data_IF_756721083073
#
_entry.id   IF_756721083073
#
_cell.length_a   1.000
_cell.length_b   1.000
_cell.length_c   1.000
_cell.angle_alpha   90.00
_cell.angle_beta   90.00
_cell.angle_gamma   90.00
#
_symmetry.space_group_name_H-M   'P 1'
#
loop_
_entity.id
_entity.type
_entity.pdbx_description
1 polymer ?
#
# COMPACT_ATOMS: atom_id res chain seq x y z
N UNK A 1 52.27 -44.87 69.72
CA UNK A 1 51.80 -45.87 69.36
C UNK A 1 50.84 -45.90 68.74
N UNK A 2 50.28 -46.81 67.48
CA UNK A 2 50.35 -46.57 66.03
C UNK A 2 49.28 -45.82 65.51
N UNK A 3 49.01 -45.11 64.39
CA UNK A 3 49.56 -44.98 63.41
C UNK A 3 48.14 -45.51 62.15
N UNK A 4 47.49 -45.26 61.95
CA UNK A 4 46.11 -45.62 60.65
C UNK A 4 46.35 -44.75 59.29
N UNK A 5 46.61 -45.02 58.46
CA UNK A 5 46.66 -44.92 57.26
C UNK A 5 45.58 -44.87 56.40
N UNK A 6 45.39 -43.15 56.00
CA UNK A 6 44.54 -43.00 55.43
C UNK A 6 44.32 -42.96 53.96
N UNK A 7 43.41 -43.90 53.44
CA UNK A 7 43.48 -44.03 51.55
C UNK A 7 42.61 -42.92 50.72
N UNK A 8 42.84 -42.28 49.96
CA UNK A 8 42.51 -41.41 49.44
C UNK A 8 41.85 -41.82 47.94
N UNK A 9 40.29 -41.96 47.95
CA UNK A 9 39.86 -42.37 46.55
C UNK A 9 39.67 -41.27 46.00
N UNK A 10 40.22 -41.02 44.95
CA UNK A 10 39.50 -40.00 43.99
C UNK A 10 38.15 -40.20 42.81
N UNK A 11 37.31 -39.40 43.27
CA UNK A 11 36.18 -39.40 42.24
C UNK A 11 36.13 -38.50 40.89
N UNK A 12 36.45 -39.28 39.70
CA UNK A 12 36.06 -37.87 38.99
C UNK A 12 34.73 -37.59 38.58
N UNK A 13 34.49 -36.15 39.03
CA UNK A 13 33.59 -35.59 37.88
C UNK A 13 33.47 -35.33 37.01
N UNK A 14 32.46 -36.29 35.95
CA UNK A 14 32.31 -35.78 34.73
C UNK A 14 31.02 -34.85 34.59
N UNK A 15 31.43 -33.52 34.65
CA UNK A 15 30.55 -32.41 34.41
C UNK A 15 29.75 -32.24 32.83
N UNK A 16 28.66 -32.17 33.43
CA UNK A 16 28.11 -32.31 32.15
C UNK A 16 28.17 -30.92 31.41
N UNK A 17 28.59 -30.34 30.98
CA UNK A 17 28.55 -28.99 30.20
C UNK A 17 27.16 -28.81 29.56
N UNK A 18 25.84 -28.16 30.46
CA UNK A 18 24.61 -27.79 29.55
C UNK A 18 24.79 -26.28 29.03
N UNK A 19 23.95 -26.32 27.66
CA UNK A 19 24.16 -25.25 26.82
C UNK A 19 24.03 -23.90 27.81
N UNK A 20 25.10 -23.08 26.89
CA UNK A 20 25.89 -21.60 27.66
C UNK A 20 24.46 -20.51 27.24
N UNK A 21 24.09 -20.19 28.38
CA UNK A 21 22.64 -18.86 28.07
C UNK A 21 23.65 -18.10 27.65
N UNK A 22 22.88 -17.22 26.91
CA UNK A 22 23.47 -16.21 25.85
C UNK A 22 23.83 -14.82 27.14
N UNK A 23 25.00 -14.23 26.35
CA UNK A 23 25.07 -13.18 26.90
C UNK A 23 24.54 -12.23 27.57
N UNK A 24 24.35 -11.14 28.46
CA UNK A 24 23.31 -10.05 28.35
C UNK A 24 23.41 -9.16 27.57
N UNK A 25 24.32 -8.92 26.59
CA UNK A 25 24.49 -8.35 25.38
C UNK A 25 24.00 -8.61 24.29
N UNK A 26 23.66 -10.08 24.16
CA UNK A 26 22.77 -10.27 23.25
C UNK A 26 21.51 -10.18 23.45
N UNK A 27 21.25 -10.23 24.32
CA UNK A 27 19.66 -10.52 24.67
C UNK A 27 19.31 -9.36 24.90
N UNK A 28 19.30 -7.78 25.11
CA UNK A 28 19.51 -6.72 24.55
C UNK A 28 19.29 -6.18 23.28
N UNK A 29 20.34 -6.64 22.34
CA UNK A 29 20.68 -6.48 21.09
C UNK A 29 19.28 -7.06 20.40
N UNK A 30 18.84 -8.71 20.62
CA UNK A 30 17.81 -9.19 20.07
C UNK A 30 16.48 -8.76 20.62
N UNK A 31 16.40 -7.99 21.90
CA UNK A 31 15.15 -7.45 22.14
C UNK A 31 14.79 -6.23 21.73
N UNK A 32 16.05 -5.23 21.18
CA UNK A 32 15.89 -3.94 20.39
C UNK A 32 15.47 -4.23 18.80
N UNK A 33 15.72 -5.05 18.39
CA UNK A 33 15.92 -5.76 16.99
C UNK A 33 14.57 -6.35 17.13
N UNK A 34 13.68 -7.14 17.60
CA UNK A 34 12.52 -7.60 17.85
C UNK A 34 11.70 -6.07 17.76
N UNK A 35 11.89 -5.25 18.95
CA UNK A 35 11.06 -4.05 19.24
C UNK A 35 10.88 -3.42 17.67
N UNK A 36 12.27 -3.15 17.23
CA UNK A 36 12.35 -2.10 15.80
C UNK A 36 11.51 -3.14 14.47
N UNK A 37 11.84 -4.65 14.37
CA UNK A 37 10.89 -5.23 13.44
C UNK A 37 9.03 -4.93 14.31
N UNK A 38 8.83 -5.18 15.25
CA UNK A 38 7.62 -5.32 15.40
C UNK A 38 6.83 -3.89 15.24
N UNK A 39 7.71 -2.54 15.23
CA UNK A 39 7.17 -0.91 14.77
C UNK A 39 7.37 -0.87 13.44
N UNK A 40 8.02 -1.31 12.63
CA UNK A 40 7.57 -1.52 11.47
C UNK A 40 6.48 -2.13 10.68
N UNK A 41 6.02 -3.07 11.54
CA UNK A 41 4.77 -4.18 10.88
C UNK A 41 3.30 -3.60 11.77
N UNK A 42 3.74 -2.75 12.52
CA UNK A 42 2.30 -2.30 13.37
C UNK A 42 2.23 -0.78 12.10
N UNK A 43 0.62 -0.57 12.67
CA UNK A 43 0.06 0.64 12.39
C UNK A 43 0.74 1.74 13.16
N UNK A 44 0.96 3.07 13.03
CA UNK A 44 0.75 3.96 13.91
C UNK A 44 -0.72 4.44 14.12
N UNK A 45 -0.67 5.56 15.36
CA UNK A 45 -1.77 6.28 15.19
C UNK A 45 -1.92 7.22 14.18
N UNK A 46 -3.39 7.37 13.57
CA UNK A 46 -3.32 7.77 12.82
C UNK A 46 -3.38 9.10 12.85
N UNK A 47 -2.93 10.31 11.82
CA UNK A 47 -2.59 11.52 11.67
C UNK A 47 -3.91 12.07 10.79
N UNK A 48 -4.68 13.09 10.90
CA UNK A 48 -6.02 13.30 10.03
C UNK A 48 -5.12 14.37 9.44
N UNK A 49 -5.57 14.66 8.00
CA UNK A 49 -4.92 15.65 7.48
C UNK A 49 -6.26 16.68 6.66
N UNK A 50 -6.53 17.67 6.92
CA UNK A 50 -7.67 17.76 6.43
C UNK A 50 -7.70 18.36 4.84
N UNK A 51 -8.48 18.02 3.84
CA UNK A 51 -7.94 17.78 2.46
C UNK A 51 -9.60 18.65 1.91
N UNK A 52 -9.14 18.73 0.52
CA UNK A 52 -10.24 19.52 0.06
C UNK A 52 -11.76 18.81 0.19
N UNK A 53 -12.40 20.31 0.50
CA UNK A 53 -14.09 19.75 0.65
C UNK A 53 -14.06 19.64 1.94
N UNK A 54 -13.50 20.11 2.66
CA UNK A 54 -13.00 19.66 4.47
C UNK A 54 -13.14 18.07 5.30
N UNK A 55 -13.22 17.58 4.14
CA UNK A 55 -12.83 15.78 4.47
C UNK A 55 -11.55 15.41 5.18
N UNK A 56 -11.69 14.62 6.16
CA UNK A 56 -10.30 14.28 6.83
C UNK A 56 -9.36 12.76 6.21
N UNK A 57 -8.52 12.99 6.04
CA UNK A 57 -7.54 11.84 5.35
C UNK A 57 -6.90 11.30 6.90
N UNK A 58 -7.44 10.29 6.89
CA UNK A 58 -6.36 8.95 7.62
C UNK A 58 -4.73 8.67 7.00
N UNK A 59 -3.50 9.43 7.92
CA UNK A 59 -2.07 9.17 7.34
C UNK A 59 -1.73 8.43 8.11
N UNK A 60 -0.48 7.94 7.30
CA UNK A 60 0.65 6.81 8.65
C UNK A 60 1.63 7.39 7.91
N UNK A 61 2.81 7.10 8.87
CA UNK A 61 4.31 7.57 8.65
C UNK A 61 5.64 6.60 9.37
N UNK A 62 6.59 6.27 9.14
CA UNK A 62 7.34 5.22 9.39
C UNK A 62 8.59 5.63 8.59
N UNK A 63 9.66 5.53 9.50
CA UNK A 63 11.29 5.95 9.12
C UNK A 63 11.63 7.11 9.42
N UNK A 64 12.34 7.68 8.98
CA UNK A 64 13.48 8.66 9.38
C UNK A 64 12.83 10.13 8.44
N UNK A 65 12.64 11.32 9.36
CA UNK A 65 12.04 12.71 8.63
C UNK A 65 13.56 13.39 7.72
N UNK A 66 14.41 13.04 7.72
CA UNK A 66 15.47 12.99 6.81
C UNK A 66 15.30 12.14 5.43
N UNK A 67 14.68 10.99 5.84
CA UNK A 67 15.16 10.14 4.37
C UNK A 67 14.13 10.72 3.44
N UNK A 68 14.36 10.28 1.77
CA UNK A 68 13.17 10.50 1.02
C UNK A 68 11.88 10.01 1.15
N UNK A 69 10.95 10.73 0.81
CA UNK A 69 9.84 10.32 1.14
C UNK A 69 9.30 9.11 0.06
N UNK A 70 8.30 8.22 0.27
CA UNK A 70 7.65 7.46 -0.56
C UNK A 70 6.07 7.62 -0.09
N UNK A 71 5.40 8.04 -1.18
CA UNK A 71 3.96 8.04 -0.89
C UNK A 71 3.07 7.08 -1.08
N UNK A 72 2.65 5.90 -0.40
CA UNK A 72 1.53 4.88 -0.58
C UNK A 72 -0.26 5.29 -1.12
N UNK A 73 -0.16 4.77 -1.92
CA UNK A 73 -1.85 5.06 -1.79
C UNK A 73 -2.45 3.77 -2.50
N UNK A 74 -3.41 3.14 -2.14
CA UNK A 74 -4.10 2.54 -2.20
C UNK A 74 -4.82 1.82 -2.88
N UNK A 75 -4.96 0.25 -3.42
CA UNK A 75 -6.55 -0.12 -4.59
C UNK A 75 -7.88 0.32 -3.63
N UNK A 76 -9.25 0.02 -4.30
CA UNK A 76 -10.52 0.17 -4.09
C UNK A 76 -10.87 -0.82 -3.07
N UNK A 77 -11.79 -0.67 -2.18
CA UNK A 77 -12.15 -0.97 -1.14
C UNK A 77 -10.54 -1.92 -0.22
N UNK A 78 -9.53 -0.70 -0.10
CA UNK A 78 -8.57 -1.57 0.45
C UNK A 78 -8.37 -0.09 1.58
N UNK A 79 -7.12 -0.57 2.37
CA UNK A 79 -6.54 0.48 3.23
C UNK A 79 -5.15 0.88 3.03
N UNK A 80 -4.35 1.46 3.90
CA UNK A 80 -3.22 1.57 4.16
C UNK A 80 -2.43 0.33 4.90
N UNK A 81 -3.25 -0.34 5.63
CA UNK A 81 -2.78 -1.45 6.06
C UNK A 81 -3.06 -2.87 5.49
N UNK A 82 -4.07 -2.90 4.64
CA UNK A 82 -4.34 -3.67 4.08
C UNK A 82 -3.10 -3.82 2.90
N UNK A 83 -2.78 -3.24 2.25
CA UNK A 83 -2.59 -2.68 0.89
C UNK A 83 -0.61 -2.76 0.91
N UNK A 84 -0.40 -2.05 2.18
CA UNK A 84 1.13 -1.70 2.41
C UNK A 84 1.93 -2.40 3.74
N UNK A 85 1.33 -2.44 4.39
CA UNK A 85 1.62 -3.03 6.12
C UNK A 85 1.67 -4.53 5.87
N UNK A 86 0.34 -5.36 5.94
CA UNK A 86 0.06 -6.65 5.33
C UNK A 86 0.88 -7.06 4.60
N UNK A 87 1.53 -6.54 3.59
CA UNK A 87 1.55 -6.87 2.35
C UNK A 87 3.51 -6.88 2.33
N UNK A 88 4.11 -5.71 3.74
CA UNK A 88 5.33 -5.84 4.15
C UNK A 88 5.91 -5.03 2.96
N UNK A 89 5.25 -3.96 2.40
CA UNK A 89 6.22 -2.86 1.74
C UNK A 89 6.35 -1.86 2.47
N UNK A 90 5.86 -1.40 3.54
CA UNK A 90 6.19 -0.35 4.46
C UNK A 90 7.77 -0.97 5.12
N UNK A 91 7.85 -2.59 5.39
CA UNK A 91 8.98 -2.92 5.79
C UNK A 91 10.07 -2.98 5.34
N UNK A 92 10.08 -2.93 3.91
CA UNK A 92 11.04 -3.26 2.89
C UNK A 92 11.09 -1.17 2.41
N UNK A 93 10.83 -0.86 1.86
CA UNK A 93 10.88 0.15 2.15
C UNK A 93 11.67 1.40 2.79
N UNK A 94 11.43 0.91 4.21
CA UNK A 94 12.06 1.33 5.76
C UNK A 94 13.32 0.99 5.48
N UNK A 95 13.49 -0.06 5.51
CA UNK A 95 14.63 -0.92 5.34
C UNK A 95 15.50 -0.08 4.56
N UNK A 96 14.82 0.34 3.34
CA UNK A 96 15.70 0.60 1.79
C UNK A 96 15.91 1.95 2.35
N UNK A 97 16.11 2.76 3.43
CA UNK A 97 16.59 4.07 4.00
C UNK A 97 14.98 5.03 3.49
N UNK A 98 14.09 4.82 3.18
CA UNK A 98 13.13 5.18 2.49
C UNK A 98 11.83 6.15 3.87
N UNK A 99 11.60 7.16 4.30
CA UNK A 99 10.39 7.42 4.88
C UNK A 99 8.90 7.23 4.26
N UNK A 100 7.89 6.55 4.47
CA UNK A 100 7.02 6.04 3.77
C UNK A 100 6.03 7.04 4.59
N UNK A 101 4.74 7.80 3.79
CA UNK A 101 4.25 8.24 3.86
C UNK A 101 2.76 7.66 3.53
N UNK A 102 1.61 6.80 3.99
CA UNK A 102 0.92 5.90 3.69
C UNK A 102 -0.97 6.20 3.88
N UNK A 103 -1.70 6.70 2.98
CA UNK A 103 -2.72 6.76 3.30
C UNK A 103 -3.95 6.12 3.30
N UNK A 104 -5.34 6.80 3.89
CA UNK A 104 -6.13 6.21 3.50
C UNK A 104 -7.20 6.72 2.64
N UNK A 105 -7.14 6.79 1.37
CA UNK A 105 -7.88 7.57 0.63
C UNK A 105 -9.20 7.41 1.20
N UNK A 106 -9.75 9.14 1.03
CA UNK A 106 -11.15 9.41 0.93
C UNK A 106 -12.51 8.36 0.79
N UNK A 107 -12.68 7.63 1.47
CA UNK A 107 -13.95 7.07 1.37
C UNK A 107 -13.42 5.49 1.88
N UNK A 108 -12.41 5.24 2.25
CA UNK A 108 -11.68 3.37 3.17
C UNK A 108 -11.18 4.33 3.80
N UNK A 109 -10.72 2.86 4.75
CA UNK A 109 -10.17 2.95 5.93
C UNK A 109 -10.57 3.60 7.09
N UNK A 110 -9.94 4.68 7.80
CA UNK A 110 -10.18 5.96 8.89
C UNK A 110 -10.72 7.02 8.11
N UNK A 111 -10.62 7.18 7.13
CA UNK A 111 -10.81 8.35 6.40
C UNK A 111 -11.90 8.87 6.19
N UNK A 112 -12.77 10.09 5.90
CA UNK A 112 -13.81 10.39 5.99
C UNK A 112 -14.61 9.82 4.73
N UNK A 113 -16.10 9.47 4.99
CA UNK A 113 -16.76 8.48 3.46
C UNK A 113 -17.74 9.23 3.32
N UNK A 114 -17.73 10.68 2.41
CA UNK A 114 -18.61 10.76 1.95
C UNK A 114 -19.72 9.81 0.95
N UNK A 115 -20.89 9.66 1.15
CA UNK A 115 -22.14 9.18 0.29
C UNK A 115 -22.31 10.12 -1.16
N UNK A 116 -21.55 11.18 -1.49
CA UNK A 116 -21.55 11.91 -2.49
C UNK A 116 -20.85 11.52 -3.80
N UNK A 117 -21.37 10.92 -5.19
CA UNK A 117 -20.74 11.06 -5.84
C UNK A 117 -19.41 11.61 -6.11
N UNK A 118 -19.67 13.25 -6.53
CA UNK A 118 -19.31 14.22 -6.46
C UNK A 118 -17.48 14.58 -5.98
N UNK A 119 -17.77 14.01 -4.79
CA UNK A 119 -16.33 13.77 -3.81
C UNK A 119 -15.37 13.07 -4.42
N UNK A 120 -15.91 12.06 -5.19
CA UNK A 120 -14.69 11.27 -5.82
C UNK A 120 -14.33 11.36 -7.45
N UNK A 121 -14.26 12.35 -7.86
CA UNK A 121 -13.39 12.79 -8.76
C UNK A 121 -12.51 12.45 -9.04
N UNK A 122 -11.47 12.04 -9.91
CA UNK A 122 -9.92 12.11 -10.09
C UNK A 122 -8.94 12.93 -9.72
N UNK A 123 -8.80 13.92 -9.76
CA UNK A 123 -8.45 15.44 -9.84
C UNK A 123 -9.11 15.73 -8.23
N UNK A 124 -9.75 15.56 -7.98
CA UNK A 124 -10.11 15.62 -6.43
C UNK A 124 -9.42 14.87 -5.36
N UNK A 125 -9.25 13.50 -5.72
CA UNK A 125 -8.37 12.40 -5.15
C UNK A 125 -6.99 12.73 -5.46
N UNK A 126 -6.19 13.45 -6.20
CA UNK A 126 -5.44 13.72 -6.79
C UNK A 126 -4.86 14.65 -5.66
N UNK A 127 -5.64 15.79 -5.77
CA UNK A 127 -5.78 17.10 -4.58
C UNK A 127 -5.24 17.39 -3.49
N UNK A 128 -6.09 15.57 -3.15
CA UNK A 128 -5.39 14.92 -1.91
C UNK A 128 -4.45 14.88 -1.40
N UNK A 129 -3.49 14.65 -2.40
CA UNK A 129 -2.19 14.10 -2.20
C UNK A 129 -1.28 14.76 -2.25
N UNK A 130 -1.41 16.07 -3.07
CA UNK A 130 -0.94 17.51 -3.16
C UNK A 130 -0.98 17.82 -1.31
N UNK A 131 -1.95 18.31 -1.23
CA UNK A 131 -2.73 18.39 0.60
C UNK A 131 -2.01 18.17 1.59
N UNK A 132 -1.73 16.74 1.62
CA UNK A 132 -1.04 16.02 2.18
C UNK A 132 0.59 15.91 2.37
N UNK A 133 1.14 16.39 0.84
CA UNK A 133 2.21 16.45 0.76
C UNK A 133 2.86 17.96 1.84
N UNK A 134 1.82 18.47 1.37
CA UNK A 134 1.97 19.96 1.46
C UNK A 134 1.74 20.18 3.47
N UNK A 135 1.16 19.20 3.88
CA UNK A 135 0.89 19.06 5.33
C UNK A 135 1.93 18.34 5.94
N UNK A 136 2.43 17.83 5.38
CA UNK A 136 4.05 17.05 5.79
C UNK A 136 5.17 17.52 5.06
N UNK A 137 5.44 19.11 4.82
CA UNK A 137 6.23 19.66 4.34
C UNK A 137 7.02 19.04 3.38
N UNK A 138 6.41 18.15 2.46
CA UNK A 138 7.50 17.13 1.50
C UNK A 138 7.49 17.86 0.46
N UNK A 139 8.31 18.63 -0.12
CA UNK A 139 8.83 19.20 -1.49
C UNK A 139 8.58 18.32 -2.38
N UNK A 140 9.38 17.25 -1.75
CA UNK A 140 8.99 16.20 -3.56
C UNK A 140 9.08 14.44 -2.63
N UNK A 141 9.05 13.72 -3.52
CA UNK A 141 8.25 12.39 -3.24
C UNK A 141 8.39 11.57 -4.25
N UNK A 142 9.08 9.99 -3.82
CA UNK A 142 8.35 9.31 -4.81
C UNK A 142 6.97 8.84 -4.57
N UNK A 143 6.11 8.23 -5.44
CA UNK A 143 4.87 7.92 -5.40
C UNK A 143 4.54 6.34 -5.65
N UNK A 144 3.78 5.42 -5.09
CA UNK A 144 3.54 4.15 -5.29
C UNK A 144 2.30 4.11 -5.06
N UNK A 145 1.19 3.92 -6.46
CA UNK A 145 0.19 3.29 -6.09
C UNK A 145 -0.12 2.35 -6.70
N UNK A 146 -1.34 1.69 -6.38
CA UNK A 146 -1.88 0.28 -6.92
C UNK A 146 -3.39 0.27 -6.88
N UNK A 147 -3.85 0.02 -8.22
CA UNK A 147 -5.06 -0.16 -8.72
C UNK A 147 -5.93 1.30 -8.80
N UNK A 148 -6.73 1.40 -8.25
CA UNK A 148 -7.51 2.78 -7.65
C UNK A 148 -6.37 3.90 -7.65
N UNK A 149 -5.43 3.27 -6.31
CA UNK A 149 -3.98 4.40 -6.16
C UNK A 149 -3.28 4.79 -7.42
N UNK A 150 -2.95 3.69 -8.19
CA UNK A 150 -2.27 3.95 -9.27
C UNK A 150 -3.34 4.80 -10.54
N UNK A 151 -4.57 4.98 -10.47
CA UNK A 151 -4.94 5.49 -11.58
C UNK A 151 -5.23 7.15 -10.63
N UNK A 152 -5.08 7.19 -9.54
CA UNK A 152 -5.00 8.45 -8.97
C UNK A 152 -3.58 8.86 -8.99
N UNK A 153 -2.34 8.01 -9.44
CA UNK A 153 -0.64 8.59 -9.26
C UNK A 153 -0.72 8.53 -11.21
N UNK A 154 -1.58 8.53 -11.63
CA UNK A 154 -1.62 8.97 -12.99
C UNK A 154 -1.75 10.42 -12.79
N UNK A 155 -2.46 10.87 -12.34
CA UNK A 155 -2.88 12.31 -12.36
C UNK A 155 -2.09 13.25 -11.42
N UNK A 156 -1.87 12.92 -10.47
CA UNK A 156 -0.69 13.14 -9.57
C UNK A 156 0.82 13.30 -10.02
N UNK A 157 0.58 12.58 -11.17
CA UNK A 157 2.13 12.84 -11.77
C UNK A 157 1.53 13.68 -12.98
N UNK A 158 0.88 13.93 -13.48
CA UNK A 158 0.34 15.28 -14.31
C UNK A 158 0.27 16.26 -13.90
N UNK A 159 -0.56 16.37 -12.84
CA UNK A 159 -1.22 17.83 -12.30
C UNK A 159 -0.23 18.65 -11.50
N UNK A 160 0.93 17.80 -10.30
CA UNK A 160 1.60 18.19 -9.59
C UNK A 160 3.42 17.18 -9.90
N UNK A 161 3.20 17.36 -10.87
CA UNK A 161 5.17 16.80 -11.77
C UNK A 161 6.13 17.26 -11.21
N UNK A 162 6.09 19.09 -10.60
CA UNK A 162 7.19 19.09 -9.91
C UNK A 162 7.74 18.31 -8.32
N UNK A 163 6.45 18.02 -8.03
CA UNK A 163 6.08 17.53 -6.75
C UNK A 163 6.63 16.01 -6.65
N UNK A 164 6.52 15.44 -7.54
CA UNK A 164 7.00 13.62 -7.77
C UNK A 164 8.28 13.54 -8.54
N UNK A 165 8.86 13.09 -8.47
CA UNK A 165 10.60 12.64 -8.84
C UNK A 165 10.04 11.16 -9.54
N UNK A 166 9.99 10.28 -9.20
CA UNK A 166 9.20 8.87 -9.80
C UNK A 166 7.87 8.14 -9.54
N UNK A 167 7.07 7.24 -10.08
CA UNK A 167 6.26 7.01 -10.01
C UNK A 167 6.20 5.71 -10.27
N UNK A 168 5.61 4.47 -9.27
CA UNK A 168 5.43 3.21 -9.27
C UNK A 168 3.75 3.08 -9.69
N UNK A 169 3.44 2.50 -10.97
CA UNK A 169 1.76 2.18 -11.00
C UNK A 169 1.44 0.42 -11.12
N UNK A 170 1.08 0.32 -9.93
CA UNK A 170 0.63 -1.22 -10.06
C UNK A 170 -0.54 -1.55 -10.33
N UNK A 171 -0.65 -2.67 -10.92
CA UNK A 171 -1.85 -3.00 -11.53
C UNK A 171 -3.06 -1.23 -11.78
N UNK A 172 -2.82 -0.95 -13.05
CA UNK A 172 -3.23 0.61 -13.21
C UNK A 172 -4.64 0.03 -14.04
N UNK A 173 -5.63 0.36 -13.62
CA UNK A 173 -6.60 0.07 -14.60
C UNK A 173 -6.45 0.95 -15.67
N UNK A 174 -7.07 0.51 -16.75
CA UNK A 174 -7.70 1.02 -18.25
C UNK A 174 -8.79 0.78 -18.47
N UNK A 175 -9.85 1.49 -19.10
CA UNK A 175 -11.21 1.91 -19.12
C UNK A 175 -12.04 2.10 -18.25
N UNK A 176 -13.15 1.62 -18.21
CA UNK A 176 -14.45 2.57 -17.14
C UNK A 176 -13.99 1.73 -16.12
N UNK A 177 -13.69 2.67 -15.34
CA UNK A 177 -13.46 2.15 -13.74
C UNK A 177 -14.47 1.38 -13.33
N UNK A 178 -13.79 0.14 -12.73
CA UNK A 178 -14.80 -0.87 -11.81
C UNK A 178 -15.96 -1.32 -12.92
N UNK A 179 -15.53 -1.16 -14.07
CA UNK A 179 -16.73 -1.56 -15.35
C UNK A 179 -17.59 -2.97 -14.97
N UNK A 180 -17.10 -3.91 -14.80
CA UNK A 180 -17.53 -5.38 -14.29
C UNK A 180 -18.19 -5.34 -13.09
N UNK A 181 -18.39 -4.04 -12.13
CA UNK A 181 -19.09 -4.13 -10.99
C UNK A 181 -20.41 -3.26 -11.45
N UNK A 182 -21.76 -4.10 -11.36
CA UNK A 182 -22.99 -4.08 -11.48
C UNK A 182 -23.47 -3.01 -10.58
N UNK A 183 -23.86 -1.64 -10.90
CA UNK A 183 -23.93 -0.42 -10.16
C UNK A 183 -25.82 -0.75 -9.72
N UNK A 184 -26.01 -0.87 -10.17
CA UNK A 184 -27.65 -0.93 -10.19
C UNK A 184 -28.22 -2.34 -9.19
N UNK A 185 -27.34 -3.58 -8.97
CA UNK A 185 -27.63 -4.37 -7.73
C UNK A 185 -26.94 -3.79 -6.79
N UNK A 186 -25.70 -2.74 -7.07
CA UNK A 186 -24.93 -2.60 -5.60
C UNK A 186 -25.99 -1.47 -4.91
N UNK A 187 -26.61 -0.35 -5.91
CA UNK A 187 -27.84 0.36 -5.12
C UNK A 187 -28.80 -0.37 -4.90
N UNK A 188 -29.71 -1.74 -5.38
CA UNK A 188 -30.29 -2.16 -4.93
C UNK A 188 -30.52 -2.67 -3.52
N UNK A 189 -29.04 -3.78 -3.54
CA UNK A 189 -28.49 -4.12 -2.19
C UNK A 189 -28.17 -2.96 -1.26
N UNK A 190 -28.07 -1.91 -1.50
CA UNK A 190 -27.61 -0.75 -0.43
C UNK A 190 -28.92 -0.08 0.24
N UNK A 191 -29.65 0.18 -0.77
CA UNK A 191 -31.25 0.93 -0.15
C UNK A 191 -32.30 -0.15 0.74
N UNK A 192 -32.09 -1.28 0.17
CA UNK A 192 -32.92 -2.41 0.75
C UNK A 192 -32.81 -4.04 0.91
N UNK A 193 -31.78 -4.09 0.84
CA UNK A 193 -30.99 -5.37 1.35
C UNK A 193 -31.47 -6.45 -0.06
N UNK A 194 -32.00 -5.98 -1.42
CA UNK A 194 -32.19 -7.02 -2.57
C UNK A 194 -31.04 -7.55 -2.84
N UNK A 195 -30.88 -9.24 -3.10
CA UNK A 195 -29.99 -9.88 -3.01
C UNK A 195 -29.04 -9.45 -4.63
N UNK A 196 -28.01 -9.32 -4.37
CA UNK A 196 -26.96 -9.22 -5.87
C UNK A 196 -26.99 -10.42 -6.25
N UNK A 197 -27.59 -10.84 -7.17
CA UNK A 197 -27.66 -11.80 -8.49
C UNK A 197 -25.96 -12.53 -9.36
N UNK A 198 -25.15 -11.17 -9.54
CA UNK A 198 -24.12 -11.18 -10.24
C UNK A 198 -22.81 -11.28 -9.55
N UNK A 199 -21.95 -12.55 -10.01
CA UNK A 199 -20.92 -12.96 -9.08
C UNK A 199 -19.42 -12.45 -9.01
N UNK A 200 -19.42 -11.03 -10.07
CA UNK A 200 -18.26 -10.57 -9.81
C UNK A 200 -18.68 -9.06 -8.80
N UNK A 201 -19.96 -8.81 -8.48
CA UNK A 201 -20.53 -7.86 -8.02
C UNK A 201 -20.75 -8.56 -6.19
N UNK A 202 -21.18 -9.52 -6.34
CA UNK A 202 -21.14 -10.05 -4.80
C UNK A 202 -19.16 -10.24 -4.19
N UNK A 203 -18.37 -10.50 -5.26
CA UNK A 203 -17.50 -11.01 -5.15
C UNK A 203 -16.79 -9.33 -4.49
N UNK A 204 -16.88 -8.25 -5.14
CA UNK A 204 -16.99 -7.01 -4.54
C UNK A 204 -17.49 -6.86 -3.40
N UNK A 205 -18.92 -6.78 -3.22
CA UNK A 205 -19.33 -6.53 -1.82
C UNK A 205 -18.46 -7.47 -0.71
N UNK A 206 -18.22 -8.45 -1.02
CA UNK A 206 -17.48 -9.33 -0.01
C UNK A 206 -15.99 -9.13 0.34
N UNK A 207 -15.37 -8.23 -0.95
CA UNK A 207 -14.12 -7.08 -0.54
C UNK A 207 -14.37 -6.09 0.40
N UNK A 208 -15.46 -5.39 0.24
CA UNK A 208 -15.58 -4.43 0.91
C UNK A 208 -15.80 -4.68 2.80
N UNK A 209 -16.38 -6.24 2.72
CA UNK A 209 -16.50 -6.50 4.29
C UNK A 209 -15.27 -6.86 4.76
N UNK A 210 -14.22 -7.41 4.34
CA UNK A 210 -13.29 -7.82 4.67
C UNK A 210 -12.24 -6.87 5.29
N UNK A 211 -11.97 -5.88 4.88
CA UNK A 211 -11.89 -4.01 5.81
C UNK A 211 -12.52 -3.30 6.65
N UNK A 212 -11.93 -3.45 7.63
CA UNK A 212 -12.33 -2.69 8.73
C UNK A 212 -12.42 -1.11 8.15
N UNK A 213 -13.80 -0.88 8.94
CA UNK A 213 -14.00 0.61 8.69
C UNK A 213 -14.13 0.95 6.89
N UNK A 214 -14.66 -0.08 5.62
CA UNK A 214 -15.37 0.14 4.67
C UNK A 214 -16.36 0.70 5.02
N UNK A 215 -17.41 1.43 4.00
CA UNK A 215 -18.45 1.73 3.97
C UNK A 215 -19.13 1.00 2.36
N UNK A 216 -19.87 0.41 2.41
CA UNK A 216 -20.22 0.34 1.07
C UNK A 216 -20.58 1.17 0.38
N UNK A 217 -21.90 2.01 0.82
CA UNK A 217 -22.51 3.59 0.24
C UNK A 217 -21.05 4.34 -0.40
N UNK A 218 -20.24 4.47 0.46
CA UNK A 218 -19.15 5.40 0.00
C UNK A 218 -18.06 4.53 -1.18
N UNK A 219 -18.26 3.45 -1.49
CA UNK A 219 -17.14 2.43 -2.32
C UNK A 219 -18.43 2.53 -3.10
N UNK A 220 -20.13 3.06 -3.03
CA UNK A 220 -21.02 2.61 -4.26
C UNK A 220 -20.89 4.31 -5.19
N UNK A 221 -20.54 5.40 -4.11
CA UNK A 221 -20.47 6.44 -4.56
C UNK A 221 -19.11 6.90 -4.99
N UNK A 222 -17.87 5.97 -5.34
CA UNK A 222 -16.18 6.71 -5.37
C UNK A 222 -16.67 5.82 -6.73
N UNK A 223 -17.31 4.59 -6.78
CA UNK A 223 -17.83 3.87 -8.19
C UNK A 223 -18.44 4.60 -9.39
N UNK A 224 -19.59 5.50 -8.60
CA UNK A 224 -20.46 6.22 -9.47
C UNK A 224 -19.42 7.26 -9.93
N UNK A 225 -18.77 8.13 -8.98
CA UNK A 225 -18.13 9.25 -9.46
C UNK A 225 -16.89 9.37 -10.01
N UNK A 226 -16.07 7.93 -10.03
CA UNK A 226 -15.44 8.09 -11.35
C UNK A 226 -16.02 7.22 -12.33
N UNK A 227 -16.74 6.98 -12.70
CA UNK A 227 -17.57 6.66 -13.90
C UNK A 227 -18.70 7.73 -14.53
N UNK A 228 -18.86 8.60 -13.87
CA UNK A 228 -19.50 10.25 -14.17
C UNK A 228 -18.26 11.15 -14.37
N UNK A 229 -17.03 11.16 -13.99
CA UNK A 229 -16.22 11.66 -14.56
C UNK A 229 -15.93 11.16 -16.19
N UNK A 230 -15.79 12.00 -17.38
CA UNK A 230 -15.25 11.44 -18.65
C UNK A 230 -13.97 11.27 -18.94
N UNK A 231 -13.07 11.33 -17.61
CA UNK A 231 -11.90 10.57 -17.56
C UNK A 231 -11.91 9.11 -17.68
N UNK A 232 -12.24 8.65 -18.39
CA UNK A 232 -12.47 7.23 -18.37
C UNK A 232 -10.83 6.24 -18.31
N UNK A 233 -10.25 7.16 -19.19
CA UNK A 233 -8.65 5.85 -19.10
C UNK A 233 -8.05 6.91 -18.82
N UNK A 234 -6.66 6.66 -18.15
CA UNK A 234 -5.72 7.37 -18.45
C UNK A 234 -5.18 7.74 -19.64
N UNK A 235 -4.95 9.04 -19.90
CA UNK A 235 -4.92 9.74 -21.19
C UNK A 235 -3.84 9.89 -22.03
N UNK A 236 -3.19 8.17 -22.91
CA UNK A 236 -1.63 9.02 -23.52
C UNK A 236 -1.35 9.94 -23.77
N UNK A 237 -2.19 10.81 -24.48
CA UNK A 237 -1.61 12.33 -25.18
C UNK A 237 -1.18 13.15 -23.71
N UNK A 238 -1.81 12.36 -22.79
CA UNK A 238 -1.17 13.66 -21.12
C UNK A 238 0.04 13.12 -20.61
N UNK A 239 0.14 11.75 -21.01
CA UNK A 239 1.56 10.80 -19.64
C UNK A 239 1.91 11.89 -19.20
N UNK A 240 2.60 11.16 -18.25
CA UNK A 240 3.61 11.50 -17.04
C UNK A 240 4.70 11.96 -18.05
N UNK A 241 5.60 12.86 -17.41
CA UNK A 241 7.00 12.94 -18.02
C UNK A 241 8.21 12.22 -17.36
N UNK A 242 7.62 12.49 -15.83
CA UNK A 242 8.82 11.24 -15.12
C UNK A 242 8.68 9.97 -14.92
N UNK A 243 10.10 9.65 -14.81
CA UNK A 243 9.91 8.16 -14.66
C UNK A 243 8.98 7.24 -14.22
N UNK A 244 7.95 6.53 -14.94
CA UNK A 244 7.53 5.42 -14.62
C UNK A 244 7.31 4.24 -15.05
N UNK A 245 6.89 3.58 -13.08
CA UNK A 245 7.47 1.81 -13.77
C UNK A 245 5.91 1.40 -13.40
N UNK A 246 5.22 0.94 -14.30
CA UNK A 246 4.20 -0.13 -14.52
C UNK A 246 4.49 -1.47 -13.96
N UNK A 247 3.16 -1.83 -13.05
CA UNK A 247 3.97 -3.55 -12.48
C UNK A 247 2.30 -4.02 -12.24
N UNK A 248 2.17 -5.11 -13.36
CA UNK A 248 1.16 -6.15 -13.54
C UNK A 248 1.23 -7.25 -13.63
N UNK A 249 0.24 -8.15 -12.90
CA UNK A 249 0.23 -9.12 -12.82
C UNK A 249 0.07 -10.42 -14.07
N UNK A 250 0.63 -11.25 -14.65
CA UNK A 250 0.67 -11.67 -15.53
C UNK A 250 -0.48 -12.85 -16.04
N UNK A 251 -1.72 -12.65 -14.96
CA UNK A 251 -2.71 -13.01 -14.81
C UNK A 251 -4.04 -12.57 -14.47
N UNK A 252 -3.72 -11.08 -14.51
CA UNK A 252 -4.37 -9.62 -14.34
C UNK A 252 -4.86 -9.30 -16.01
N UNK A 253 -6.16 -9.24 -15.69
CA UNK A 253 -6.48 -9.11 -17.08
C UNK A 253 -6.75 -7.54 -17.94
N UNK A 254 -5.96 -6.76 -17.09
CA UNK A 254 -5.65 -5.59 -17.65
C UNK A 254 -4.05 -5.07 -18.12
N UNK A 255 -3.17 -6.17 -18.12
CA UNK A 255 -2.23 -6.44 -18.39
C UNK A 255 -1.70 -5.91 -19.83
N UNK A 256 -2.30 -5.91 -20.60
CA UNK A 256 -2.32 -5.40 -22.17
C UNK A 256 -2.24 -3.49 -22.04
N UNK A 257 -3.48 -3.19 -21.32
CA UNK A 257 -3.72 -2.11 -20.90
C UNK A 257 -2.43 -0.97 -20.19
N UNK A 258 -1.53 -1.39 -19.19
CA UNK A 258 -0.78 -1.53 -18.54
C UNK A 258 0.61 -1.04 -19.44
N UNK A 259 0.72 -2.19 -20.43
CA UNK A 259 1.71 -1.97 -21.37
C UNK A 259 1.68 -1.27 -22.06
N UNK A 260 0.32 -0.71 -22.73
CA UNK A 260 0.39 0.18 -23.65
C UNK A 260 0.09 1.44 -23.04
N UNK A 261 -0.04 2.20 -21.62
CA UNK A 261 0.27 3.05 -20.85
C UNK A 261 1.84 3.04 -20.50
N UNK A 262 2.42 2.33 -20.31
CA UNK A 262 3.88 2.23 -20.75
C UNK A 262 4.56 2.50 -21.47
N UNK A 263 4.45 2.27 -22.99
CA UNK A 263 4.59 2.63 -24.16
C UNK A 263 4.47 3.92 -24.58
N UNK A 264 3.31 4.82 -24.08
CA UNK A 264 2.74 6.21 -24.07
C UNK A 264 3.53 7.04 -23.01
N UNK A 265 4.80 6.45 -21.83
CA UNK A 265 5.13 7.69 -21.25
C UNK A 265 6.57 7.15 -21.85
N UNK A 266 7.12 8.41 -21.67
CA UNK A 266 8.78 8.89 -22.69
C UNK A 266 9.54 8.14 -21.56
N UNK A 267 9.01 7.94 -20.21
CA UNK A 267 10.19 7.56 -19.79
C UNK A 267 9.62 6.02 -18.98
N UNK A 268 8.23 5.76 -19.28
CA UNK A 268 7.71 4.20 -18.78
C UNK A 268 8.70 3.23 -19.52
N UNK A 269 8.32 2.22 -17.92
CA UNK A 269 9.03 0.63 -18.03
C UNK A 269 7.85 -0.08 -17.75
N UNK A 270 7.83 -1.26 -18.08
CA UNK A 270 6.70 -2.43 -17.74
C UNK A 270 7.59 -2.89 -16.94
N UNK A 271 6.98 -3.75 -16.02
CA UNK A 271 7.36 -5.52 -15.66
C UNK A 271 6.14 -6.10 -15.34
N UNK A 272 6.27 -7.11 -15.46
CA UNK A 272 5.13 -8.57 -15.29
C UNK A 272 5.33 -9.35 -14.23
N UNK A 273 4.90 -9.20 -13.28
CA UNK A 273 4.49 -9.81 -12.03
C UNK A 273 4.20 -11.55 -11.89
N UNK A 274 4.81 -12.49 -12.25
CA UNK A 274 4.89 -13.45 -12.50
C UNK A 274 3.57 -14.54 -11.87
N UNK A 275 2.62 -14.94 -12.19
CA UNK A 275 1.70 -16.25 -11.35
C UNK A 275 0.61 -15.23 -10.27
N UNK A 276 0.56 -14.12 -10.70
CA UNK A 276 -0.29 -12.97 -10.26
C UNK A 276 -1.43 -12.39 -10.32
N UNK A 277 -2.72 -12.16 -9.95
CA UNK A 277 -3.59 -11.63 -10.50
C UNK A 277 -3.91 -10.00 -9.75
N UNK A 278 -4.91 -9.36 -10.19
CA UNK A 278 -4.88 -7.76 -9.68
C UNK A 278 -5.39 -8.15 -7.54
N UNK A 279 -5.72 -9.08 -7.43
CA UNK A 279 -5.85 -8.53 -5.92
C UNK A 279 -5.02 -9.32 -4.97
N UNK A 280 -3.71 -10.04 -5.68
CA UNK A 280 -2.65 -10.85 -4.99
C UNK A 280 -1.25 -10.11 -5.32
N UNK A 281 -1.21 -9.55 -6.40
CA UNK A 281 -0.34 -8.65 -7.07
C UNK A 281 0.48 -8.18 -5.70
N UNK A 282 0.02 -7.01 -5.41
CA UNK A 282 0.35 -6.39 -4.10
C UNK A 282 1.67 -7.26 -3.33
N UNK A 283 0.76 -8.06 -2.64
CA UNK A 283 1.87 -9.02 -1.97
C UNK A 283 3.08 -10.09 -2.64
N UNK A 284 2.95 -9.69 -3.58
CA UNK A 284 4.09 -10.04 -4.54
C UNK A 284 5.58 -9.66 -4.05
N UNK A 285 6.69 -10.39 -3.64
CA UNK A 285 7.74 -10.03 -3.65
C UNK A 285 8.81 -9.56 -4.95
N UNK A 286 8.15 -10.22 -5.86
CA UNK A 286 8.63 -9.57 -7.05
C UNK A 286 8.73 -8.30 -7.53
N UNK A 287 7.17 -7.69 -7.09
CA UNK A 287 7.07 -6.37 -7.64
C UNK A 287 7.44 -5.32 -6.48
N UNK A 288 7.79 -5.47 -4.98
CA UNK A 288 8.22 -4.94 -4.35
C UNK A 288 9.88 -4.65 -4.53
N UNK A 289 10.95 -5.56 -5.32
CA UNK A 289 11.91 -5.26 -5.35
C UNK A 289 12.28 -4.96 -7.19
N UNK A 290 11.47 -5.07 -7.79
CA UNK A 290 11.49 -4.50 -8.80
C UNK A 290 11.26 -2.66 -8.78
N UNK A 291 10.22 -2.42 -7.60
CA UNK A 291 9.40 -1.11 -7.27
C UNK A 291 11.19 -0.72 -6.37
N UNK A 292 11.19 -0.68 -5.29
CA UNK A 292 12.70 -0.99 -5.14
C UNK A 292 13.93 -0.38 -5.69
N UNK A 293 13.98 -1.21 -6.50
CA UNK A 293 15.49 -1.01 -7.88
C UNK A 293 15.08 0.43 -8.86
N UNK A 294 13.88 0.32 -8.95
CA UNK A 294 13.65 1.89 -9.51
C UNK A 294 13.47 2.91 -9.00
N UNK A 295 13.38 2.91 -7.72
CA UNK A 295 13.18 4.12 -6.82
C UNK A 295 14.54 4.70 -6.42
N UNK A 296 15.67 3.73 -6.51
CA UNK A 296 16.95 3.98 -5.84
C UNK A 296 17.64 4.19 -7.39
N UNK A 297 17.12 4.72 -8.13
CA UNK A 297 18.12 4.85 -9.42
C UNK A 297 18.13 6.68 -9.52
#
# INVERSE_FOLDING_TARGET
>A
MPGTVAFLGRIAFLGRRGPLCPAPADRVLNRRVTTALQLLTEMPDPQYVMVGDGYRMATYTWGDLADPTVVLVHGFASSARDNWVNTGWVRDLTRSGYRVLAVDQRGHGLSDKPHDPAAYRPRALAADIEVVLDTYLVDQAFYVGYSLGARVGWEVAQDFAARIDRVVLGGVPDGIPLARLDLDQVRAYVADGTPVTDRVTQNYIALSDRVAGNDLRALLAIAEGMRASRMIDPDPSHAPEQPVLFATGSEDAIIEGSKALATACAQGRFVEIPGRHHFNAPGSRAFREAALAFLAE
#
